data_IF_350545820795
#
_entry.id   IF_350545820795
#
_cell.length_a   1.000
_cell.length_b   1.000
_cell.length_c   1.000
_cell.angle_alpha   90.00
_cell.angle_beta   90.00
_cell.angle_gamma   90.00
#
_symmetry.space_group_name_H-M   'P 1'
#
loop_
_entity.id
_entity.type
_entity.pdbx_description
1 polymer ?
#
# COMPACT_ATOMS: atom_id res chain seq x y z
N UNK A 1 26.19 -60.52 -46.67
CA UNK A 1 24.79 -60.05 -47.79
C UNK A 1 24.33 -58.71 -46.90
N UNK A 2 24.20 -57.58 -46.62
CA UNK A 2 24.66 -56.86 -47.57
C UNK A 2 25.02 -55.32 -46.51
N UNK A 3 26.55 -55.23 -46.70
CA UNK A 3 27.15 -53.72 -45.89
C UNK A 3 26.29 -52.21 -46.74
N UNK A 4 25.93 -51.71 -46.46
CA UNK A 4 25.47 -50.74 -46.85
C UNK A 4 26.46 -49.13 -46.63
N UNK A 5 27.38 -48.67 -47.65
CA UNK A 5 27.59 -47.94 -47.39
C UNK A 5 27.75 -46.55 -47.00
N UNK A 6 27.41 -45.78 -45.89
CA UNK A 6 27.11 -45.24 -45.23
C UNK A 6 28.02 -43.74 -45.98
N UNK A 7 27.54 -42.84 -47.01
CA UNK A 7 28.62 -41.37 -47.53
C UNK A 7 28.06 -40.59 -46.41
N UNK A 8 29.51 -40.17 -45.57
CA UNK A 8 30.04 -39.35 -44.84
C UNK A 8 29.82 -37.72 -45.71
N UNK A 9 28.83 -37.34 -45.11
CA UNK A 9 28.51 -35.91 -46.00
C UNK A 9 29.29 -35.26 -44.82
N UNK A 10 30.06 -34.35 -44.94
CA UNK A 10 30.58 -33.42 -43.93
C UNK A 10 30.08 -32.27 -43.86
N UNK A 11 29.20 -32.13 -42.53
CA UNK A 11 28.74 -31.33 -41.92
C UNK A 11 29.86 -30.28 -41.03
N UNK A 12 30.05 -29.53 -42.21
CA UNK A 12 30.68 -28.04 -41.97
C UNK A 12 29.74 -27.79 -39.94
N UNK A 13 30.32 -28.14 -39.31
CA UNK A 13 30.10 -26.94 -38.13
C UNK A 13 30.78 -25.53 -38.06
N UNK A 14 30.38 -24.88 -38.96
CA UNK A 14 30.15 -23.19 -38.36
C UNK A 14 30.26 -22.93 -37.12
N UNK A 15 31.17 -23.06 -36.46
CA UNK A 15 31.68 -22.34 -35.34
C UNK A 15 31.20 -20.98 -35.33
N UNK A 16 30.28 -20.16 -35.10
CA UNK A 16 29.70 -18.65 -35.12
C UNK A 16 30.50 -18.76 -33.65
N UNK A 17 31.73 -17.89 -34.14
CA UNK A 17 32.10 -17.18 -32.72
C UNK A 17 31.21 -16.29 -32.25
N UNK A 18 30.45 -16.40 -31.29
CA UNK A 18 29.35 -15.88 -30.59
C UNK A 18 30.73 -14.59 -29.65
N UNK A 19 30.89 -13.19 -30.44
CA UNK A 19 31.69 -12.51 -29.72
C UNK A 19 30.36 -12.09 -28.71
N UNK A 20 30.77 -12.00 -27.27
CA UNK A 20 30.28 -11.82 -26.03
C UNK A 20 29.49 -9.86 -26.78
N UNK A 21 28.68 -9.74 -26.68
CA UNK A 21 28.16 -8.14 -27.11
C UNK A 21 29.19 -7.85 -25.99
N UNK A 22 29.29 -6.32 -25.60
CA UNK A 22 29.78 -5.13 -24.53
C UNK A 22 28.59 -5.61 -23.44
N UNK A 23 28.45 -6.05 -22.55
CA UNK A 23 27.65 -5.67 -21.29
C UNK A 23 28.13 -4.07 -21.39
N UNK A 24 27.25 -3.72 -22.00
CA UNK A 24 27.30 -2.30 -21.34
C UNK A 24 26.79 -1.82 -20.11
N UNK A 25 27.92 -1.77 -19.21
CA UNK A 25 27.29 -1.17 -17.74
C UNK A 25 26.44 -0.41 -17.88
N UNK A 26 25.40 -0.26 -17.11
CA UNK A 26 23.75 0.40 -16.82
C UNK A 26 24.46 1.75 -16.49
N UNK A 27 24.70 3.02 -17.25
CA UNK A 27 24.96 4.22 -16.77
C UNK A 27 24.67 4.39 -15.26
N UNK A 28 26.17 4.74 -14.54
CA UNK A 28 26.19 4.84 -13.02
C UNK A 28 24.87 5.85 -13.02
N UNK A 29 23.86 5.99 -12.23
CA UNK A 29 22.94 7.11 -11.76
C UNK A 29 23.75 8.31 -11.79
N UNK A 30 23.34 9.63 -12.12
CA UNK A 30 23.93 10.72 -11.81
C UNK A 30 24.32 11.06 -10.27
N UNK A 31 25.37 11.60 -10.21
CA UNK A 31 26.21 10.93 -8.77
C UNK A 31 25.70 12.89 -7.83
N UNK A 32 24.69 13.53 -8.86
CA UNK A 32 23.78 14.59 -8.65
C UNK A 32 22.34 14.09 -8.75
N UNK A 33 20.89 14.03 -8.30
CA UNK A 33 20.08 14.02 -8.54
C UNK A 33 19.06 14.61 -9.92
N UNK A 34 18.38 15.02 -10.38
CA UNK A 34 18.12 15.72 -11.20
C UNK A 34 17.53 17.25 -10.00
N UNK A 35 18.36 17.82 -10.56
CA UNK A 35 18.57 19.28 -9.46
C UNK A 35 17.69 20.52 -10.54
N UNK A 36 16.05 21.00 -10.25
CA UNK A 36 16.09 21.87 -11.25
C UNK A 36 16.88 23.18 -10.83
N UNK A 37 18.22 23.70 -11.85
CA UNK A 37 19.27 24.77 -10.66
C UNK A 37 18.13 26.07 -11.09
N UNK A 38 17.01 26.31 -11.75
CA UNK A 38 15.86 27.53 -11.93
C UNK A 38 14.68 27.34 -11.55
N UNK A 39 14.32 26.91 -10.17
CA UNK A 39 13.10 26.43 -9.59
C UNK A 39 12.50 27.80 -9.91
N UNK A 40 11.26 27.01 -10.17
CA UNK A 40 10.24 28.17 -10.27
C UNK A 40 10.03 29.17 -9.13
N UNK A 41 9.58 30.25 -9.79
CA UNK A 41 9.52 31.35 -8.52
C UNK A 41 8.31 31.09 -7.72
N UNK A 42 7.74 29.97 -7.68
CA UNK A 42 6.69 28.98 -7.03
C UNK A 42 7.09 28.33 -6.20
N UNK A 43 8.00 27.84 -6.29
CA UNK A 43 8.71 26.50 -5.56
C UNK A 43 9.83 26.95 -4.54
N UNK A 44 10.55 28.20 -4.48
CA UNK A 44 11.68 28.43 -3.77
C UNK A 44 11.06 29.96 -2.90
N UNK A 45 10.64 29.82 -1.60
CA UNK A 45 10.98 30.75 -0.43
C UNK A 45 11.59 32.32 -0.94
N UNK A 46 12.64 32.32 -1.48
CA UNK A 46 13.90 33.27 -1.79
C UNK A 46 13.02 34.19 -2.93
N UNK A 47 12.26 33.28 -3.89
CA UNK A 47 11.72 33.76 -5.28
C UNK A 47 10.03 33.86 -5.26
N UNK A 48 9.35 33.39 -4.33
CA UNK A 48 7.98 33.52 -4.34
C UNK A 48 7.06 34.77 -4.90
N UNK A 49 6.66 34.34 -5.36
CA UNK A 49 5.34 35.34 -5.82
C UNK A 49 4.11 35.25 -5.93
N UNK A 50 3.39 36.66 -5.38
CA UNK A 50 2.05 36.54 -5.17
C UNK A 50 1.12 35.88 -5.68
N UNK A 51 1.35 35.87 -7.35
CA UNK A 51 -0.01 34.99 -8.26
C UNK A 51 0.21 33.71 -8.51
N UNK A 52 0.90 33.00 -7.39
CA UNK A 52 0.91 31.36 -7.50
C UNK A 52 -0.36 31.22 -7.11
N UNK A 53 -1.67 31.74 -6.40
CA UNK A 53 -2.65 31.41 -5.91
C UNK A 53 -3.55 32.05 -7.19
N UNK A 54 -3.86 32.64 -7.76
CA UNK A 54 -4.78 33.46 -8.92
C UNK A 54 -4.92 32.36 -10.13
N UNK A 55 -6.28 32.06 -9.73
CA UNK A 55 -6.87 31.30 -11.01
C UNK A 55 -6.48 32.14 -12.25
N UNK A 56 -5.84 31.51 -13.28
CA UNK A 56 -5.40 32.35 -14.62
C UNK A 56 -4.42 33.47 -14.19
N UNK A 57 -3.66 33.64 -13.19
CA UNK A 57 -2.28 33.73 -13.32
C UNK A 57 -1.31 33.68 -13.76
N UNK A 58 -0.28 34.25 -14.54
CA UNK A 58 1.20 33.35 -15.10
C UNK A 58 1.56 32.34 -14.66
N UNK A 59 1.30 32.13 -13.36
CA UNK A 59 2.06 31.10 -12.02
C UNK A 59 1.19 30.10 -11.38
N UNK A 60 0.00 30.25 -11.92
CA UNK A 60 -1.16 29.65 -11.62
C UNK A 60 -1.09 27.81 -11.73
N UNK A 61 -0.07 27.58 -12.89
CA UNK A 61 -0.10 26.13 -12.70
C UNK A 61 1.15 26.01 -12.30
N UNK A 62 1.94 26.66 -11.80
CA UNK A 62 3.28 26.21 -10.97
C UNK A 62 3.02 26.26 -9.40
N UNK A 63 1.88 26.12 -8.94
CA UNK A 63 1.91 25.80 -7.57
C UNK A 63 1.31 24.28 -7.55
N UNK A 64 1.00 23.53 -8.50
CA UNK A 64 0.68 22.01 -8.42
C UNK A 64 2.01 21.18 -7.92
N UNK A 65 3.07 21.85 -7.98
CA UNK A 65 4.38 21.19 -7.12
C UNK A 65 4.62 22.03 -6.54
N UNK A 66 4.68 21.33 -5.03
CA UNK A 66 5.74 21.64 -3.94
C UNK A 66 6.10 23.25 -3.49
N UNK A 67 5.54 23.66 -2.41
CA UNK A 67 5.72 24.95 -1.36
C UNK A 67 5.88 25.27 -0.43
N UNK A 68 6.97 25.57 0.23
CA UNK A 68 6.84 25.54 1.96
C UNK A 68 5.88 26.22 2.22
N UNK A 69 4.92 26.06 3.67
CA UNK A 69 3.99 27.42 3.58
C UNK A 69 4.95 27.96 5.05
N UNK A 70 4.95 29.10 4.50
CA UNK A 70 5.24 30.18 5.43
C UNK A 70 4.83 31.15 6.58
N UNK A 71 5.44 31.02 7.91
CA UNK A 71 4.22 31.23 8.91
C UNK A 71 4.26 32.96 8.48
N UNK A 72 4.60 33.77 7.05
CA UNK A 72 4.34 34.94 7.26
C UNK A 72 3.08 34.74 6.71
N UNK A 73 2.14 33.71 5.56
CA UNK A 73 1.66 33.45 4.75
C UNK A 73 0.65 32.71 4.81
N UNK A 74 0.94 31.55 5.75
CA UNK A 74 -0.48 30.87 6.74
C UNK A 74 0.47 30.33 7.67
N UNK A 75 0.11 31.14 9.22
CA UNK A 75 0.53 31.61 10.42
C UNK A 75 -0.18 30.08 11.35
N UNK A 76 0.61 29.47 11.94
CA UNK A 76 -0.05 28.44 12.61
C UNK A 76 -1.05 29.12 13.60
N UNK A 77 -1.76 28.12 14.00
CA UNK A 77 -2.83 28.21 15.06
C UNK A 77 -1.87 28.50 16.42
N UNK A 78 -2.23 29.59 17.66
CA UNK A 78 -1.56 29.54 18.80
C UNK A 78 0.12 29.95 18.24
N UNK A 79 0.54 30.62 17.24
CA UNK A 79 2.07 30.68 17.09
C UNK A 79 2.69 29.34 16.77
N UNK A 80 2.25 28.13 16.73
CA UNK A 80 3.03 27.10 16.19
C UNK A 80 4.12 27.46 14.98
N UNK A 81 5.54 26.60 14.86
CA UNK A 81 6.34 26.88 14.20
C UNK A 81 5.75 26.10 12.45
N UNK A 82 5.61 25.94 11.78
CA UNK A 82 5.32 25.06 10.53
C UNK A 82 6.73 23.73 10.74
N UNK A 83 6.54 22.78 10.71
CA UNK A 83 7.19 21.65 10.85
C UNK A 83 8.44 21.77 9.77
N UNK A 84 9.48 21.58 9.32
CA UNK A 84 10.61 21.32 8.66
C UNK A 84 10.72 22.33 7.50
N UNK A 85 9.77 23.69 8.04
CA UNK A 85 10.05 25.24 7.32
C UNK A 85 9.15 25.32 6.27
N UNK A 86 7.89 24.44 6.51
CA UNK A 86 6.91 24.40 5.01
C UNK A 86 6.24 23.61 5.75
N UNK A 87 5.76 22.72 6.20
CA UNK A 87 4.80 21.58 6.30
C UNK A 87 3.48 21.99 7.19
N UNK A 88 2.55 21.33 6.83
CA UNK A 88 1.35 22.08 7.79
C UNK A 88 1.24 21.68 9.35
N UNK A 89 0.75 22.82 9.67
CA UNK A 89 0.86 22.90 11.33
C UNK A 89 0.58 21.97 12.66
N UNK A 90 -0.75 21.03 11.72
CA UNK A 90 -1.06 20.15 12.60
C UNK A 90 -0.10 18.57 12.36
N UNK A 91 0.81 18.86 11.65
CA UNK A 91 1.59 17.69 11.03
C UNK A 91 2.95 17.59 11.87
N UNK A 92 3.18 18.06 13.35
CA UNK A 92 4.11 18.38 14.18
C UNK A 92 5.02 17.61 14.21
N UNK A 93 5.44 16.38 13.91
CA UNK A 93 6.35 15.32 13.63
C UNK A 93 7.09 15.29 12.56
N UNK A 94 6.08 16.26 11.28
CA UNK A 94 6.35 15.19 10.09
C UNK A 94 8.13 16.46 9.37
N UNK A 95 8.72 15.55 8.97
CA UNK A 95 10.02 16.20 8.93
C UNK A 95 10.08 15.60 6.98
N UNK A 96 10.62 16.42 6.05
CA UNK A 96 10.82 16.43 4.82
C UNK A 96 12.11 17.35 4.37
N UNK A 97 13.20 16.90 4.44
CA UNK A 97 14.18 17.12 4.41
C UNK A 97 14.90 17.65 3.22
N UNK A 98 14.13 17.08 2.12
CA UNK A 98 14.14 17.22 0.62
C UNK A 98 12.79 18.32 0.16
N UNK A 99 12.03 19.01 0.68
CA UNK A 99 11.21 19.81 0.60
C UNK A 99 10.44 19.37 -0.96
N UNK A 100 10.02 17.39 -0.78
CA UNK A 100 8.96 17.30 -1.50
C UNK A 100 7.33 17.04 -0.92
N UNK A 101 7.30 17.75 -0.60
CA UNK A 101 5.83 17.69 0.36
C UNK A 101 5.81 16.39 0.63
N UNK A 102 6.90 15.63 1.74
CA UNK A 102 6.45 14.40 2.25
C UNK A 102 7.11 13.23 1.52
N UNK A 103 7.38 13.64 0.37
CA UNK A 103 7.74 12.13 -0.77
C UNK A 103 9.41 12.68 -0.87
N UNK A 104 9.82 10.83 -0.79
CA UNK A 104 10.97 10.97 -0.55
C UNK A 104 11.76 9.44 -1.61
N UNK A 105 11.06 9.86 -3.20
CA UNK A 105 11.53 8.86 -3.51
C UNK A 105 12.77 8.44 -4.12
N UNK A 106 14.02 9.35 -3.79
CA UNK A 106 15.66 8.75 -3.79
C UNK A 106 15.47 7.54 -2.70
N UNK A 107 15.27 8.47 -1.73
CA UNK A 107 15.56 7.36 -0.01
C UNK A 107 14.78 6.69 -0.25
N UNK A 108 13.52 6.23 -0.80
CA UNK A 108 13.03 4.85 -0.69
C UNK A 108 13.43 3.90 -1.19
N UNK A 109 14.78 4.03 -2.59
CA UNK A 109 15.29 3.23 -3.15
C UNK A 109 16.87 2.97 -2.66
N UNK A 110 17.28 4.06 -1.66
CA UNK A 110 18.72 3.94 -1.76
C UNK A 110 18.87 5.16 -0.33
N UNK A 111 19.80 5.17 0.30
CA UNK A 111 20.27 5.70 1.11
C UNK A 111 21.70 6.20 1.86
N UNK A 112 22.12 6.75 2.73
CA UNK A 112 23.64 6.72 2.92
C UNK A 112 24.41 5.13 2.94
N UNK A 113 23.69 4.47 3.67
CA UNK A 113 24.14 3.02 4.02
C UNK A 113 23.92 2.00 2.66
N UNK A 114 23.35 2.51 1.94
CA UNK A 114 23.55 1.74 0.28
C UNK A 114 22.10 1.56 -0.35
N UNK A 115 21.93 0.35 -1.03
CA UNK A 115 20.68 0.24 -1.64
C UNK A 115 19.90 -0.58 -0.40
N UNK A 116 17.95 0.68 -0.82
CA UNK A 116 16.85 -0.33 0.15
C UNK A 116 16.16 -1.58 -0.59
N UNK A 117 16.83 -1.77 -1.91
CA UNK A 117 16.43 -2.99 -2.30
C UNK A 117 16.42 -4.61 -1.76
N UNK A 118 15.47 -5.16 -1.36
CA UNK A 118 15.66 -6.64 -0.40
C UNK A 118 16.16 -6.32 0.94
N UNK A 119 16.02 -5.12 1.45
CA UNK A 119 15.39 -4.61 2.90
C UNK A 119 13.84 -5.28 3.04
N UNK A 120 14.07 -5.64 4.49
CA UNK A 120 12.55 -6.10 4.99
C UNK A 120 12.22 -5.08 5.97
N UNK A 121 12.90 -3.88 6.47
CA UNK A 121 12.89 -2.78 7.22
C UNK A 121 12.39 -1.56 6.30
N UNK A 122 12.18 -1.71 5.12
CA UNK A 122 12.09 -0.75 4.39
C UNK A 122 10.50 -0.66 4.22
N UNK A 123 9.65 0.48 4.77
CA UNK A 123 8.24 0.70 4.26
C UNK A 123 7.90 1.96 3.33
N UNK A 124 7.78 1.29 2.41
CA UNK A 124 6.86 2.47 1.31
C UNK A 124 5.92 3.09 1.18
N UNK A 125 5.79 4.41 1.54
CA UNK A 125 4.09 5.54 1.27
C UNK A 125 3.98 5.22 -0.06
N UNK A 126 3.02 4.66 -0.42
CA UNK A 126 2.05 5.03 -1.74
C UNK A 126 1.16 5.48 -1.21
N UNK A 127 1.21 7.05 -2.46
CA UNK A 127 0.14 7.84 -2.00
C UNK A 127 -0.60 7.65 -3.89
N UNK A 128 -1.80 7.76 -3.92
CA UNK A 128 -2.74 7.63 -5.36
C UNK A 128 -4.34 8.06 -4.68
N UNK A 129 -5.03 7.10 -5.21
CA UNK A 129 -6.39 7.18 -5.70
C UNK A 129 -7.22 5.72 -4.50
N UNK A 130 -6.03 5.04 -3.99
CA UNK A 130 -6.47 4.37 -3.19
C UNK A 130 -5.91 3.25 -3.71
N UNK A 131 -6.18 1.75 -3.40
CA UNK A 131 -5.88 0.65 -3.83
C UNK A 131 -7.21 -0.28 -3.91
N UNK A 132 -7.29 -1.12 -5.16
CA UNK A 132 -8.22 -2.03 -5.32
C UNK A 132 -7.62 -3.44 -4.89
N UNK A 133 -8.20 -3.95 -4.00
CA UNK A 133 -7.42 -5.03 -3.79
C UNK A 133 -8.77 -6.44 -4.40
N UNK A 134 -9.63 -5.85 -4.97
CA UNK A 134 -9.82 -7.13 -6.72
C UNK A 134 -9.11 -6.90 -7.64
N UNK A 135 -8.52 -6.35 -8.01
CA UNK A 135 -7.52 -6.33 -9.27
C UNK A 135 -6.64 -7.49 -9.17
N UNK A 136 -7.01 -7.90 -10.09
CA UNK A 136 -5.72 -9.34 -10.58
C UNK A 136 -4.16 -9.25 -9.85
N UNK A 137 -3.81 -7.65 -10.91
CA UNK A 137 -2.28 -7.25 -10.47
C UNK A 137 -2.11 -6.99 -9.11
N UNK A 138 -3.06 -6.85 -7.84
CA UNK A 138 -2.57 -6.34 -6.63
C UNK A 138 -1.93 -7.77 -6.12
N UNK A 139 -2.73 -8.78 -6.50
CA UNK A 139 -2.16 -10.60 -6.23
C UNK A 139 -0.49 -10.70 -5.41
N UNK A 140 -0.08 -9.87 -6.24
CA UNK A 140 1.19 -10.35 -6.17
C UNK A 140 2.04 -9.24 -5.09
N UNK A 141 1.55 -8.14 -5.29
CA UNK A 141 2.10 -7.74 -3.52
C UNK A 141 1.19 -7.89 -2.15
N UNK A 142 0.10 -8.63 -2.61
CA UNK A 142 -1.16 -8.68 -1.04
C UNK A 142 0.11 -8.92 0.25
N UNK A 143 0.61 -9.91 0.15
CA UNK A 143 1.94 -10.44 1.49
C UNK A 143 2.67 -9.50 1.62
N UNK A 144 2.87 -8.03 0.89
CA UNK A 144 3.84 -7.06 1.48
C UNK A 144 3.46 -5.84 1.52
N UNK A 145 1.72 -5.97 1.77
CA UNK A 145 1.22 -4.77 2.33
C UNK A 145 1.21 -4.89 3.62
N UNK A 146 1.45 -3.84 4.00
CA UNK A 146 1.91 -3.14 5.48
C UNK A 146 0.49 -3.31 6.25
N UNK A 147 0.80 -3.66 7.18
CA UNK A 147 -0.14 -3.91 8.68
C UNK A 147 0.30 -3.03 10.11
N UNK A 148 -0.56 -1.98 10.45
CA UNK A 148 -0.46 -1.56 11.53
C UNK A 148 -0.39 -2.61 12.71
N UNK A 149 0.42 -3.03 13.39
CA UNK A 149 0.56 -3.89 14.68
C UNK A 149 -0.01 -3.27 15.98
N UNK A 150 -0.17 -1.80 15.74
CA UNK A 150 -0.75 -0.96 16.79
C UNK A 150 -2.22 -0.81 16.90
N UNK A 151 -2.73 -1.36 15.82
CA UNK A 151 -4.24 -1.05 15.38
C UNK A 151 -4.98 -2.82 14.55
N UNK A 152 -4.04 -3.64 15.19
CA UNK A 152 -4.59 -5.27 15.57
C UNK A 152 -4.86 -6.00 16.17
N UNK A 153 -5.86 -6.97 16.74
CA UNK A 153 -5.69 -7.94 17.71
C UNK A 153 -4.39 -8.72 17.39
N UNK A 154 -3.61 -9.74 18.34
CA UNK A 154 -3.43 -10.54 18.10
C UNK A 154 -3.63 -11.62 17.27
N UNK A 155 -3.14 -12.34 15.96
CA UNK A 155 -3.58 -13.52 15.20
C UNK A 155 -3.98 -14.36 15.94
N UNK A 156 -5.13 -15.43 15.35
CA UNK A 156 -5.34 -16.27 15.99
C UNK A 156 -5.58 -17.80 14.79
N UNK A 157 -4.96 -18.92 15.65
CA UNK A 157 -5.16 -20.24 14.89
C UNK A 157 -6.90 -19.95 14.38
N UNK A 158 -7.46 -21.62 13.94
CA UNK A 158 -8.88 -22.01 13.30
C UNK A 158 -9.24 -22.61 14.39
N UNK A 159 -8.33 -22.59 15.50
CA UNK A 159 -9.07 -23.13 16.74
C UNK A 159 -8.98 -21.80 17.65
N UNK A 160 -8.98 -21.13 17.52
CA UNK A 160 -9.15 -19.81 18.63
C UNK A 160 -7.47 -19.17 19.05
N UNK A 161 -7.03 -20.15 19.46
CA UNK A 161 -5.48 -20.03 19.68
C UNK A 161 -5.12 -18.87 19.67
N UNK A 162 -4.28 -18.38 19.97
CA UNK A 162 -2.76 -16.75 20.19
C UNK A 162 -1.99 -17.61 20.80
N UNK A 163 -1.01 -17.32 19.77
CA UNK A 163 0.83 -16.89 20.29
C UNK A 163 0.55 -15.87 21.55
N UNK A 164 1.67 -15.53 22.46
CA UNK A 164 1.77 -14.97 23.88
C UNK A 164 1.87 -13.57 23.43
N UNK A 165 1.21 -12.36 24.05
CA UNK A 165 1.74 -11.04 24.20
C UNK A 165 3.27 -11.22 24.60
N UNK A 166 4.04 -10.03 23.90
CA UNK A 166 3.78 -8.87 23.06
C UNK A 166 4.17 -9.63 21.97
N UNK A 167 5.06 -10.86 21.60
CA UNK A 167 5.48 -11.44 20.68
C UNK A 167 4.47 -12.35 19.55
N UNK A 168 3.49 -11.81 19.95
CA UNK A 168 2.25 -12.56 19.10
C UNK A 168 1.65 -12.57 17.39
N UNK A 169 2.63 -11.80 16.96
CA UNK A 169 1.83 -11.21 15.50
C UNK A 169 2.43 -11.82 14.13
N UNK A 170 3.66 -12.39 14.67
CA UNK A 170 4.08 -13.85 13.27
C UNK A 170 3.85 -14.80 13.68
N UNK A 171 2.57 -15.72 13.79
CA UNK A 171 1.65 -16.74 14.29
C UNK A 171 2.32 -17.68 13.24
N UNK A 172 2.69 -17.76 11.92
CA UNK A 172 3.19 -18.85 11.42
C UNK A 172 5.02 -18.81 11.48
N UNK A 173 5.32 -17.95 11.71
CA UNK A 173 6.61 -17.90 12.34
C UNK A 173 8.02 -18.29 11.22
N UNK A 174 7.45 -16.73 10.26
CA UNK A 174 8.12 -16.47 9.16
C UNK A 174 9.39 -15.24 9.14
N UNK A 175 9.14 -14.93 10.57
CA UNK A 175 9.40 -13.55 10.98
C UNK A 175 9.42 -12.22 10.64
N UNK A 176 7.51 -11.84 10.06
CA UNK A 176 6.97 -10.80 9.92
C UNK A 176 5.58 -11.23 10.10
N UNK A 177 5.01 -10.05 10.36
CA UNK A 177 3.79 -9.49 10.46
C UNK A 177 3.13 -9.34 9.10
N UNK A 178 2.42 -9.97 8.78
CA UNK A 178 1.56 -10.12 7.48
C UNK A 178 -0.02 -10.68 7.51
N UNK A 179 -0.47 -11.01 6.09
CA UNK A 179 -1.83 -11.28 5.77
C UNK A 179 -1.71 -12.72 5.91
N UNK A 180 -0.78 -13.04 5.71
CA UNK A 180 -0.76 -14.98 6.15
C UNK A 180 -1.17 -15.13 7.54
N UNK A 181 -0.72 -14.42 8.64
CA UNK A 181 -0.63 -14.57 10.06
C UNK A 181 -2.29 -14.95 10.60
N UNK A 182 -3.07 -13.97 9.65
CA UNK A 182 -4.40 -13.58 9.56
C UNK A 182 -5.45 -15.04 8.84
N UNK A 183 -4.25 -15.74 7.80
CA UNK A 183 -5.23 -16.36 7.14
C UNK A 183 -6.36 -17.63 7.75
N UNK A 184 -6.08 -17.89 8.41
CA UNK A 184 -6.60 -18.49 9.29
C UNK A 184 -7.54 -18.32 10.84
N UNK A 185 -7.54 -16.75 10.97
CA UNK A 185 -8.23 -16.07 11.66
C UNK A 185 -9.74 -16.49 12.11
N UNK A 186 -10.48 -17.19 12.70
CA UNK A 186 -11.77 -17.31 13.02
C UNK A 186 -12.57 -16.00 12.31
N UNK A 187 -12.07 -14.63 13.35
CA UNK A 187 -12.55 -13.18 13.25
C UNK A 187 -12.85 -12.90 12.15
N UNK A 188 -11.72 -13.11 10.65
CA UNK A 188 -11.93 -11.96 9.67
C UNK A 188 -12.34 -13.12 8.46
N UNK A 189 -13.17 -14.03 8.87
CA UNK A 189 -14.04 -14.78 8.32
C UNK A 189 -15.03 -15.61 9.55
N UNK A 190 -15.64 -15.08 9.90
CA UNK A 190 -16.73 -15.71 10.80
C UNK A 190 -17.71 -16.59 10.11
N UNK A 191 -18.21 -17.03 11.17
CA UNK A 191 -18.97 -18.25 10.93
C UNK A 191 -20.41 -17.29 10.86
N UNK A 192 -21.61 -17.83 9.82
CA UNK A 192 -23.18 -16.91 9.44
C UNK A 192 -23.88 -17.77 10.68
N UNK A 193 -24.55 -16.67 11.07
CA UNK A 193 -25.84 -16.31 11.95
C UNK A 193 -26.41 -17.75 11.68
N UNK A 194 -26.85 -18.53 13.15
CA UNK A 194 -27.30 -19.58 12.89
C UNK A 194 -29.43 -19.21 12.55
N UNK A 195 -29.64 -19.82 10.99
CA UNK A 195 -31.29 -19.57 10.02
C UNK A 195 -30.19 -18.63 8.57
N UNK A 196 -29.37 -18.03 8.52
CA UNK A 196 -29.30 -17.09 7.38
C UNK A 196 -28.57 -18.34 6.51
N UNK A 197 -29.66 -18.50 5.04
CA UNK A 197 -29.37 -19.25 4.45
C UNK A 197 -28.10 -18.61 3.08
N UNK A 198 -27.69 -19.19 2.62
CA UNK A 198 -26.63 -18.83 1.51
C UNK A 198 -27.56 -18.12 0.36
N UNK A 199 -27.09 -17.01 -0.06
CA UNK A 199 -27.51 -16.60 -1.32
C UNK A 199 -28.66 -15.47 -1.05
N UNK A 200 -28.82 -14.98 0.52
CA UNK A 200 -29.38 -13.69 0.24
C UNK A 200 -28.44 -12.25 0.68
N UNK A 201 -29.08 -11.64 -0.51
CA UNK A 201 -28.14 -10.40 -0.83
C UNK A 201 -28.51 -9.50 0.40
N UNK A 202 -27.42 -8.79 1.21
CA UNK A 202 -27.07 -7.84 1.97
C UNK A 202 -28.29 -6.96 2.14
N UNK A 203 -29.04 -6.51 1.75
CA UNK A 203 -30.24 -5.43 1.42
C UNK A 203 -31.65 -5.99 1.77
N UNK A 204 -31.86 -7.28 2.48
CA UNK A 204 -32.80 -7.81 2.95
C UNK A 204 -32.93 -8.72 4.10
N UNK A 205 -32.33 -7.74 5.42
CA UNK A 205 -32.36 -8.15 6.80
C UNK A 205 -31.95 -9.68 7.01
N UNK A 206 -30.78 -10.06 6.34
CA UNK A 206 -30.15 -11.65 6.87
C UNK A 206 -28.84 -11.49 6.99
N UNK A 207 -27.81 -10.70 6.49
CA UNK A 207 -26.34 -11.00 6.28
C UNK A 207 -25.38 -9.74 7.93
N UNK A 208 -24.68 -9.96 8.14
CA UNK A 208 -23.68 -9.39 8.90
C UNK A 208 -23.86 -8.21 7.52
N UNK A 209 -23.87 -7.13 7.76
CA UNK A 209 -23.58 -5.83 7.01
C UNK A 209 -23.09 -5.11 7.63
N UNK A 210 -21.69 -5.48 7.97
CA UNK A 210 -20.23 -4.55 8.25
C UNK A 210 -20.34 -3.55 7.62
N UNK A 211 -21.53 -2.38 7.87
CA UNK A 211 -21.13 -0.89 6.79
C UNK A 211 -20.62 -0.59 7.78
N UNK A 212 -19.33 -0.81 7.39
CA UNK A 212 -17.91 0.35 7.33
C UNK A 212 -17.66 0.92 5.85
N UNK A 213 -17.88 1.46 5.34
CA UNK A 213 -18.23 2.88 4.14
C UNK A 213 -18.41 2.10 2.75
N UNK A 214 -19.16 1.26 2.98
CA UNK A 214 -20.03 0.72 1.81
C UNK A 214 -19.88 -1.04 1.27
N UNK A 215 -18.74 -1.71 1.96
CA UNK A 215 -18.36 -3.26 1.91
C UNK A 215 -19.43 -3.92 2.35
N UNK A 216 -19.74 -4.87 1.99
CA UNK A 216 -20.67 -5.77 2.15
C UNK A 216 -20.27 -7.08 2.24
N UNK A 217 -20.68 -8.04 3.16
CA UNK A 217 -20.72 -9.68 2.98
C UNK A 217 -21.29 -10.47 2.97
N UNK A 218 -21.75 -11.55 2.07
CA UNK A 218 -23.06 -12.34 2.25
C UNK A 218 -22.39 -13.63 2.65
N UNK A 219 -23.77 -14.80 3.20
CA UNK A 219 -22.76 -15.86 3.76
C UNK A 219 -22.86 -16.47 2.73
N UNK A 220 -22.16 -17.47 2.63
CA UNK A 220 -21.67 -18.96 1.72
C UNK A 220 -22.32 -20.02 2.48
N UNK A 221 -22.84 -20.96 1.64
CA UNK A 221 -23.39 -22.53 1.52
C UNK A 221 -22.48 -23.14 2.58
N UNK A 222 -20.93 -22.72 2.98
CA UNK A 222 -20.43 -23.31 3.56
C UNK A 222 -20.40 -23.10 4.98
N UNK A 223 -21.35 -21.66 5.30
CA UNK A 223 -21.64 -21.47 6.03
C UNK A 223 -20.88 -20.16 7.03
N UNK A 224 -20.03 -19.82 6.17
CA UNK A 224 -19.14 -18.70 6.72
C UNK A 224 -19.15 -17.46 5.75
N UNK A 225 -18.64 -16.26 6.05
CA UNK A 225 -18.40 -15.39 5.07
C UNK A 225 -17.54 -15.29 3.76
N UNK A 226 -18.22 -14.59 2.95
CA UNK A 226 -16.70 -14.26 1.47
C UNK A 226 -16.14 -13.15 2.34
N UNK A 227 -14.61 -13.49 1.72
CA UNK A 227 -13.72 -12.90 1.79
C UNK A 227 -14.50 -11.44 0.81
N UNK A 228 -13.97 -10.03 1.05
CA UNK A 228 -14.25 -8.78 0.34
C UNK A 228 -13.75 -8.82 -1.10
N UNK A 229 -12.35 -9.89 -1.30
CA UNK A 229 -12.12 -9.55 -2.50
C UNK A 229 -11.72 -10.77 -3.06
N UNK A 230 -11.50 -10.93 -4.55
CA UNK A 230 -11.18 -12.25 -5.33
C UNK A 230 -10.52 -11.93 -6.54
N UNK A 231 -9.37 -12.59 -6.61
CA UNK A 231 -8.25 -12.19 -7.74
C UNK A 231 -8.72 -13.55 -8.74
N UNK A 232 -8.36 -13.03 -10.07
CA UNK A 232 -7.98 -14.37 -11.05
C UNK A 232 -6.50 -14.73 -11.07
N UNK A 233 -6.56 -16.11 -10.04
CA UNK A 233 -5.09 -17.11 -10.36
C UNK A 233 -5.21 -17.84 -11.75
N UNK A 234 -4.33 -17.95 -12.78
CA UNK A 234 -4.79 -18.79 -14.18
C UNK A 234 -6.18 -19.09 -14.58
N UNK A 235 -6.31 -17.94 -14.26
CA UNK A 235 -7.90 -18.11 -14.90
C UNK A 235 -9.03 -18.29 -14.27
N UNK A 236 -9.08 -18.62 -13.24
CA UNK A 236 -9.84 -19.36 -12.00
C UNK A 236 -10.18 -17.73 -10.70
N UNK A 237 -11.23 -17.36 -10.44
CA UNK A 237 -11.49 -16.63 -9.52
C UNK A 237 -11.45 -17.11 -8.00
N UNK A 238 -10.39 -16.57 -7.18
CA UNK A 238 -9.77 -17.18 -5.99
C UNK A 238 -10.23 -15.87 -5.33
N UNK A 239 -10.45 -16.35 -4.10
CA UNK A 239 -11.02 -15.85 -2.77
C UNK A 239 -9.88 -15.08 -2.27
N UNK A 240 -9.56 -14.09 -1.99
CA UNK A 240 -7.99 -13.89 -1.00
C UNK A 240 -8.60 -13.23 0.22
N UNK A 241 -7.66 -13.55 1.34
CA UNK A 241 -7.53 -12.06 2.53
C UNK A 241 -6.86 -10.72 2.10
N UNK A 242 -7.78 -9.88 2.32
CA UNK A 242 -6.65 -8.94 1.61
C UNK A 242 -6.79 -7.66 2.91
N UNK A 243 -6.28 -6.68 3.25
CA UNK A 243 -6.21 -5.78 3.69
C UNK A 243 -7.35 -5.42 4.45
N UNK A 244 -8.66 -4.73 3.39
CA UNK A 244 -9.69 -4.77 3.35
C UNK A 244 -10.98 -5.49 4.51
N UNK A 245 -10.53 -7.08 4.32
CA UNK A 245 -11.02 -7.82 5.71
C UNK A 245 -10.35 -8.17 6.83
N UNK A 246 -9.28 -7.23 6.93
CA UNK A 246 -9.26 -6.76 8.38
C UNK A 246 -9.64 -5.42 8.95
N UNK A 247 -9.70 -4.54 7.97
CA UNK A 247 -10.30 -3.30 8.59
C UNK A 247 -11.61 -3.52 8.56
N UNK A 248 -12.81 -4.67 8.10
CA UNK A 248 -14.06 -4.98 7.82
C UNK A 248 -13.98 -5.68 9.62
N UNK A 249 -12.78 -6.36 9.62
CA UNK A 249 -13.29 -7.55 11.04
C UNK A 249 -12.59 -6.45 12.23
N UNK A 250 -11.70 -5.47 11.79
CA UNK A 250 -10.97 -5.05 12.99
C UNK A 250 -10.91 -3.36 13.48
N UNK A 251 -11.16 -2.68 12.17
CA UNK A 251 -10.92 -1.16 12.06
C UNK A 251 -11.82 -0.41 12.88
N UNK A 252 -12.82 -0.86 13.71
CA UNK A 252 -13.68 -0.03 14.90
C UNK A 252 -13.46 -0.77 16.04
N UNK A 253 -12.03 -1.47 16.49
CA UNK A 253 -11.85 -1.96 17.70
C UNK A 253 -11.05 -0.48 18.56
N UNK A 254 -10.99 -1.05 19.99
CA UNK A 254 -10.17 -0.69 20.88
C UNK A 254 -9.39 -1.85 21.18
N UNK A 255 -8.21 -1.72 20.70
CA UNK A 255 -6.79 -2.78 21.08
C UNK A 255 -6.08 -2.76 22.53
N UNK A 256 -6.54 -3.52 23.03
CA UNK A 256 -4.84 -3.51 23.95
C UNK A 256 -4.43 -4.68 24.81
N UNK A 257 -2.80 -5.02 24.67
CA UNK A 257 -2.40 -6.09 25.00
C UNK A 257 -2.30 -6.90 23.80
N UNK A 258 -2.74 -6.78 22.36
CA UNK A 258 -3.04 -7.72 21.44
C UNK A 258 -4.20 -8.70 21.55
N UNK A 259 -5.45 -7.43 22.23
CA UNK A 259 -6.79 -8.53 22.38
C UNK A 259 -7.91 -7.11 21.90
N UNK A 260 -9.02 -7.51 21.52
CA UNK A 260 -10.11 -6.40 20.95
C UNK A 260 -10.64 -6.72 22.68
N UNK A 261 -10.33 -4.81 22.96
CA UNK A 261 -11.30 -5.06 24.58
C UNK A 261 -12.99 -4.76 23.92
N UNK A 262 -13.39 -3.69 22.92
CA UNK A 262 -14.60 -3.40 22.71
C UNK A 262 -14.80 -3.44 20.85
N UNK A 263 -15.26 -3.58 19.78
CA UNK A 263 -15.75 -3.14 18.67
C UNK A 263 -17.15 -2.79 18.54
N UNK A 264 -16.78 -1.23 18.80
CA UNK A 264 -18.14 -0.58 19.00
C UNK A 264 -18.74 -0.44 17.07
N UNK A 265 -19.86 -0.21 16.97
CA UNK A 265 -20.24 0.18 15.42
C UNK A 265 -19.39 1.35 14.95
N UNK A 266 -19.11 2.01 13.91
CA UNK A 266 -18.32 3.31 13.70
C UNK A 266 -17.58 3.24 14.58
N UNK A 267 -16.63 3.30 15.86
CA UNK A 267 -15.63 3.10 16.54
C UNK A 267 -14.55 3.79 16.18
N UNK A 268 -14.02 4.74 16.65
CA UNK A 268 -12.28 5.01 15.76
C UNK A 268 -11.77 5.52 17.04
N UNK A 269 -10.74 4.37 17.05
CA UNK A 269 -9.56 4.24 18.04
C UNK A 269 -8.11 4.22 17.88
N UNK A 270 -7.38 5.55 17.91
CA UNK A 270 -6.13 5.69 18.22
C UNK A 270 -5.43 4.95 19.11
N UNK A 271 -5.29 3.26 18.59
CA UNK A 271 -4.70 2.75 19.67
C UNK A 271 -2.88 2.68 19.59
N UNK A 272 -2.38 3.24 19.04
CA UNK A 272 -1.09 3.31 18.85
C UNK A 272 -0.61 4.85 19.01
N UNK A 273 -1.25 5.92 18.78
CA UNK A 273 -1.42 7.33 19.45
C UNK A 273 -0.97 8.02 18.12
N UNK A 274 -0.59 7.56 16.76
CA UNK A 274 -0.34 8.36 16.10
C UNK A 274 -1.14 9.15 15.13
N UNK A 275 -2.42 9.20 15.61
CA UNK A 275 -3.24 10.72 15.13
C UNK A 275 -4.65 9.83 13.80
N UNK A 276 -4.19 8.67 13.81
CA UNK A 276 -4.82 8.05 12.67
C UNK A 276 -6.05 7.08 13.30
N UNK A 277 -7.20 6.73 13.79
CA UNK A 277 -7.72 5.73 14.21
C UNK A 277 -7.98 4.45 13.30
N UNK A 278 -7.02 3.47 14.08
CA UNK A 278 -7.80 2.01 13.29
C UNK A 278 -6.97 2.08 11.93
N UNK A 279 -5.98 2.92 11.82
CA UNK A 279 -4.88 3.06 10.85
C UNK A 279 -4.60 1.73 9.71
N UNK A 280 -5.54 -0.06 10.02
CA UNK A 280 -4.74 -1.29 9.61
C UNK A 280 -3.83 -1.67 8.33
N UNK A 281 -3.93 -0.85 7.85
CA UNK A 281 -3.41 -0.76 6.34
C UNK A 281 -2.85 0.20 5.69
N UNK A 282 -3.48 1.47 6.19
CA UNK A 282 -2.80 2.82 5.63
C UNK A 282 -3.98 3.57 5.87
N UNK A 283 -4.16 4.99 5.16
CA UNK A 283 -5.14 5.96 5.62
C UNK A 283 -5.70 6.56 4.03
N UNK A 284 -7.13 7.11 4.58
CA UNK A 284 -7.65 7.51 2.89
C UNK A 284 -8.07 9.22 4.02
N UNK A 285 -7.35 9.67 3.58
CA UNK A 285 -7.07 11.01 3.46
C UNK A 285 -8.77 12.31 2.65
N UNK A 286 -9.20 11.66 1.69
CA UNK A 286 -9.78 11.65 0.87
C UNK A 286 -11.37 11.70 1.66
N UNK A 287 -11.81 10.64 2.14
CA UNK A 287 -12.85 10.29 3.30
C UNK A 287 -12.38 10.54 4.76
N UNK A 288 -11.58 10.49 4.87
CA UNK A 288 -10.83 10.96 6.35
C UNK A 288 -11.07 9.50 7.60
N UNK A 289 -10.51 8.11 7.05
CA UNK A 289 -10.76 7.08 7.39
C UNK A 289 -9.90 5.96 7.07
N UNK A 290 -9.85 4.69 7.99
CA UNK A 290 -8.97 3.98 7.72
C UNK A 290 -9.08 2.60 6.62
N UNK A 291 -9.98 3.09 5.71
CA UNK A 291 -9.59 2.46 4.57
C UNK A 291 -9.38 2.73 3.31
N UNK A 292 -7.87 2.59 2.93
CA UNK A 292 -7.29 3.27 1.52
C UNK A 292 -7.97 2.23 0.33
N UNK A 293 -8.69 1.24 0.64
CA UNK A 293 -9.60 1.01 -0.64
C UNK A 293 -10.38 1.96 -1.56
N UNK A 294 -9.57 1.82 -2.95
CA UNK A 294 -10.80 2.62 -3.95
C UNK A 294 -12.02 2.02 -3.81
N UNK A 295 -13.17 3.13 -4.74
CA UNK A 295 -14.57 2.54 -4.75
C UNK A 295 -14.67 2.16 -6.34
N UNK A 296 -13.63 2.22 -7.41
CA UNK A 296 -13.21 2.26 -8.48
C UNK A 296 -12.59 0.81 -8.96
N UNK A 297 -14.10 0.11 -9.27
CA UNK A 297 -13.57 -1.98 -9.19
C UNK A 297 -13.42 -1.85 -10.16
N UNK A 298 -12.56 -0.71 -11.49
CA UNK A 298 -12.15 -1.10 -12.95
C UNK A 298 -10.45 -0.56 -12.76
N UNK A 299 -10.25 0.50 -11.46
CA UNK A 299 -9.17 0.74 -11.50
C UNK A 299 -7.85 0.13 -11.27
N UNK A 300 -6.67 0.10 -11.93
CA UNK A 300 -5.59 -0.98 -11.91
C UNK A 300 -3.99 -0.51 -11.69
N UNK A 301 -4.32 1.09 -12.07
CA UNK A 301 -3.14 1.75 -11.58
C UNK A 301 -2.23 1.22 -10.35
N UNK A 302 -3.03 2.12 -9.29
CA UNK A 302 -2.25 1.80 -8.04
C UNK A 302 -1.99 -0.17 -7.72
N UNK A 303 -2.78 -0.57 -7.69
CA UNK A 303 -2.45 -2.69 -7.76
C UNK A 303 -1.16 -2.46 -8.61
N UNK A 304 -1.20 -1.80 -9.56
CA UNK A 304 0.16 -2.38 -10.29
C UNK A 304 1.56 -1.79 -10.37
N UNK A 305 1.33 -0.91 -9.57
CA UNK A 305 2.93 -0.07 -9.41
C UNK A 305 2.73 -0.58 -7.70
N UNK A 306 2.04 -0.92 -6.80
CA UNK A 306 2.34 -2.12 -5.74
C UNK A 306 3.19 -3.30 -6.40
N UNK A 307 3.07 -3.57 -6.70
CA UNK A 307 3.82 -5.02 -7.99
C UNK A 307 5.02 -4.53 -8.30
N UNK A 308 4.59 -3.62 -8.74
CA UNK A 308 6.19 -3.12 -9.36
C UNK A 308 7.59 -2.47 -8.19
N UNK A 309 6.49 -2.56 -7.29
CA UNK A 309 7.50 -1.75 -6.20
C UNK A 309 7.60 -3.63 -5.67
N UNK A 310 6.93 -3.82 -4.95
CA UNK A 310 6.76 -5.15 -4.05
C UNK A 310 6.34 -6.47 -4.43
N UNK A 311 6.25 -6.88 -5.46
CA UNK A 311 6.13 -7.74 -5.62
C UNK A 311 6.56 -8.89 -5.12
N UNK A 312 6.20 -10.36 -4.51
CA UNK A 312 6.31 -11.39 -4.01
C UNK A 312 7.98 -11.92 -5.00
N UNK A 313 8.20 -12.49 -4.70
CA UNK A 313 9.65 -12.92 -5.40
C UNK A 313 8.95 -14.82 -5.39
N UNK A 314 9.57 -15.58 -6.06
CA UNK A 314 9.45 -17.02 -5.79
C UNK A 314 8.04 -17.27 -5.88
N UNK A 315 6.64 -16.91 -6.02
CA UNK A 315 5.50 -17.50 -5.57
C UNK A 315 4.72 -18.00 -6.81
N UNK A 316 5.44 -18.23 -8.00
CA UNK A 316 4.82 -18.80 -9.37
C UNK A 316 3.17 -18.22 -9.53
N UNK A 317 3.55 -16.66 -9.16
CA UNK A 317 2.60 -15.58 -10.06
C UNK A 317 3.13 -14.41 -10.57
N UNK A 318 2.72 -13.83 -11.32
CA UNK A 318 3.30 -12.53 -11.85
C UNK A 318 4.71 -12.38 -12.30
N UNK A 319 4.94 -11.24 -11.25
CA UNK A 319 6.53 -10.49 -11.94
C UNK A 319 7.57 -10.85 -10.79
N UNK A 320 8.56 -9.85 -10.15
CA UNK A 320 8.92 -9.84 -9.19
C UNK A 320 9.15 -7.66 -9.26
N UNK A 321 8.84 -7.49 -7.59
CA UNK A 321 8.62 -5.97 -7.25
C UNK A 321 10.18 -5.59 -7.29
N UNK A 322 10.99 -4.40 -7.38
CA UNK A 322 12.27 -3.97 -7.47
C UNK A 322 12.22 -4.16 -5.99
N UNK A 323 11.53 -4.33 -4.87
CA UNK A 323 11.80 -4.43 -3.42
C UNK A 323 11.10 -5.72 -3.30
N UNK A 324 11.45 -6.79 -3.40
CA UNK A 324 10.24 -8.07 -2.88
C UNK A 324 10.26 -8.43 -1.47
N UNK A 325 10.86 -7.76 -0.57
CA UNK A 325 11.25 -7.67 0.97
C UNK A 325 10.33 -6.74 1.58
N UNK A 326 10.08 -5.25 0.59
CA UNK A 326 9.33 -3.90 1.28
C UNK A 326 8.09 -4.01 1.57
N UNK A 327 8.12 -3.26 2.48
CA UNK A 327 6.36 -3.22 2.94
C UNK A 327 5.39 -1.95 2.18
N UNK A 328 4.34 -1.75 1.79
CA UNK A 328 4.25 -0.87 1.17
C UNK A 328 2.23 -0.91 1.88
N UNK A 329 2.60 0.69 2.39
CA UNK A 329 1.04 1.37 2.73
C UNK A 329 0.39 2.25 2.02
N UNK A 330 -0.75 2.20 1.60
CA UNK A 330 -1.31 2.84 1.30
C UNK A 330 -1.96 3.82 1.50
N UNK A 331 -1.83 4.92 1.07
CA UNK A 331 -2.46 6.54 1.35
C UNK A 331 -3.13 6.97 0.36
N UNK A 332 -4.39 6.85 0.41
CA UNK A 332 -5.61 7.56 -0.34
C UNK A 332 -5.61 9.00 -0.81
N UNK A 333 -5.48 9.65 -1.51
CA UNK A 333 -5.48 11.03 -1.49
C UNK A 333 -6.66 11.69 -2.23
N UNK A 334 -7.41 10.82 -2.68
CA UNK A 334 -8.20 11.04 -3.86
C UNK A 334 -8.72 10.21 -4.39
N UNK A 335 -9.81 10.52 -5.42
CA UNK A 335 -10.27 9.82 -6.88
C UNK A 335 -9.10 9.88 -7.39
N UNK A 336 -8.46 8.87 -7.23
CA UNK A 336 -7.48 8.42 -8.31
C UNK A 336 -6.23 9.95 -8.24
N UNK A 337 -5.74 10.14 -9.41
CA UNK A 337 -4.33 10.65 -9.36
C UNK A 337 -5.06 11.98 -9.31
N UNK A 338 -6.33 12.69 -8.83
CA UNK A 338 -6.87 13.89 -8.27
C UNK A 338 -7.31 13.63 -7.66
N UNK A 339 -5.82 14.16 -6.85
CA UNK A 339 -6.14 14.56 -5.14
C UNK A 339 -6.67 16.23 -4.81
N UNK A 340 -7.15 16.16 -3.73
CA UNK A 340 -7.38 17.59 -3.26
C UNK A 340 -6.26 18.49 -2.78
N UNK A 341 -5.38 19.79 -3.68
CA UNK A 341 -4.65 20.34 -3.18
C UNK A 341 -4.25 20.67 -1.76
N UNK A 342 -5.58 20.91 -1.20
CA UNK A 342 -5.19 21.17 0.42
C UNK A 342 -4.72 20.30 1.05
N UNK A 343 -4.98 18.79 0.65
CA UNK A 343 -4.77 17.69 1.21
C UNK A 343 -3.53 16.79 0.67
N UNK A 344 -2.55 17.01 -0.21
CA UNK A 344 -1.73 16.32 -0.31
C UNK A 344 -0.52 16.64 0.92
N UNK A 345 -0.32 15.84 1.89
CA UNK A 345 0.60 15.73 2.94
C UNK A 345 -0.14 16.42 4.37
N UNK A 346 -1.53 16.02 4.39
CA UNK A 346 -2.02 15.85 5.45
C UNK A 346 -1.75 14.70 6.48
#
# INVERSE_FOLDING_TARGET
>A
MTRRIGVLVPVVLLLALILPSPLVAHATWPQAPPNDPEFAPCENAATFVTDCYVTGGANYDQFDMFGALSDSQYPCPNGLPHPDGGLPCWAASAFDPNHMAGANFTGAWTNASGPNIGRDDVLVAYIEGGVNYSADNVKDSLDNQWLNKGELPCPQRADGSSLAWPGCYDLDGNGRLDLRDYIHDPRVNPPCPVGVASDTPVASGGGLAVDVEGTSRNCLATGQHQYLNAVSVQGHRTPYLSPEDLVAAFGHCQIANGQPLQCLPGGRFDNDHNGYPNDIAGWNFERNNNDPQTEDLAYGHAPGNNTLVAGVANNNYGGVGLCPTCRIVNVKQGAECLGRSDKLAE
#
